data_IF_398807830697
#
_entry.id   IF_398807830697
#
_cell.length_a   1.000
_cell.length_b   1.000
_cell.length_c   1.000
_cell.angle_alpha   90.00
_cell.angle_beta   90.00
_cell.angle_gamma   90.00
#
_symmetry.space_group_name_H-M   'P 1'
#
loop_
_entity.id
_entity.type
_entity.pdbx_description
1 polymer ?
#
# COMPACT_ATOMS: atom_id res chain seq x y z
N UNK A 1 -12.03 7.16 8.28
CA UNK A 1 -12.63 6.44 7.05
C UNK A 1 -12.02 6.33 6.08
N UNK A 2 -12.21 5.14 5.06
CA UNK A 2 -11.64 4.34 3.87
C UNK A 2 -12.84 4.55 3.43
N UNK A 3 -12.55 4.30 1.62
CA UNK A 3 -13.81 4.05 0.73
C UNK A 3 -13.08 3.55 -0.70
N UNK A 4 -13.63 2.09 -0.91
CA UNK A 4 -13.46 1.27 -2.19
C UNK A 4 -13.34 1.87 -3.25
N UNK A 5 -12.44 2.14 -4.47
CA UNK A 5 -12.93 2.50 -5.52
C UNK A 5 -12.50 1.68 -6.51
N UNK A 6 -13.25 1.04 -7.84
CA UNK A 6 -12.55 0.65 -8.96
C UNK A 6 -11.59 1.26 -9.33
N UNK A 7 -10.46 0.14 -9.75
CA UNK A 7 -9.22 0.93 -10.24
C UNK A 7 -9.42 1.82 -11.29
N UNK A 8 -10.73 1.26 -12.40
CA UNK A 8 -11.19 2.31 -13.47
C UNK A 8 -12.34 3.34 -13.27
N UNK A 9 -12.28 3.55 -12.05
CA UNK A 9 -13.27 4.45 -11.77
C UNK A 9 -12.94 5.56 -9.92
N UNK A 10 -11.51 5.84 -10.50
CA UNK A 10 -10.79 7.17 -9.23
C UNK A 10 -11.95 7.83 -9.16
N UNK A 11 -11.93 8.48 -7.77
CA UNK A 11 -12.47 10.03 -7.31
C UNK A 11 -11.87 10.88 -8.53
N UNK A 12 -13.45 11.49 -8.81
CA UNK A 12 -12.68 12.89 -9.47
C UNK A 12 -12.18 13.94 -8.31
N UNK A 13 -12.63 14.08 -7.66
CA UNK A 13 -11.88 15.26 -6.53
C UNK A 13 -11.18 14.68 -5.53
N UNK A 14 -9.76 14.33 -5.25
CA UNK A 14 -9.31 13.46 -4.46
C UNK A 14 -8.80 14.99 -3.29
N UNK A 15 -8.89 15.83 -3.04
CA UNK A 15 -8.88 17.12 -2.12
C UNK A 15 -9.47 16.52 -0.81
N UNK A 16 -10.29 15.82 -0.75
CA UNK A 16 -10.71 14.76 0.99
C UNK A 16 -9.83 13.86 0.87
N UNK A 17 -9.38 13.51 0.62
CA UNK A 17 -8.59 11.84 0.38
C UNK A 17 -6.86 12.74 1.01
N UNK A 18 -6.75 11.97 2.24
CA UNK A 18 -5.13 12.37 2.67
C UNK A 18 -3.99 11.57 1.95
N UNK A 19 -4.68 10.19 1.85
CA UNK A 19 -3.59 9.27 1.22
C UNK A 19 -4.51 8.23 0.37
N UNK A 20 -3.59 7.23 -0.35
CA UNK A 20 -4.20 6.38 -1.48
C UNK A 20 -3.51 4.96 -1.12
N UNK A 21 -4.27 3.93 -0.96
CA UNK A 21 -3.91 2.61 -0.78
C UNK A 21 -4.13 1.78 -2.54
N UNK A 22 -3.31 1.28 -2.60
CA UNK A 22 -3.58 0.23 -4.19
C UNK A 22 -3.86 -0.57 -3.65
N UNK A 23 -4.09 -1.67 -3.75
CA UNK A 23 -4.72 -2.91 -3.12
C UNK A 23 -3.86 -3.65 -4.00
N UNK A 24 -4.16 -5.33 -3.63
CA UNK A 24 -3.42 -6.97 -4.36
C UNK A 24 -4.44 -7.49 -5.27
N UNK A 25 -3.74 -7.53 -6.20
CA UNK A 25 -4.79 -8.24 -7.35
C UNK A 25 -4.29 -9.92 -7.67
N UNK A 26 -4.88 -10.69 -8.38
CA UNK A 26 -4.60 -12.07 -8.78
C UNK A 26 -3.97 -11.59 -10.15
N UNK A 27 -3.95 -10.68 -11.04
CA UNK A 27 -3.24 -10.61 -12.45
C UNK A 27 -1.55 -10.34 -12.14
N UNK A 28 -0.94 -11.05 -13.37
CA UNK A 28 0.11 -10.32 -13.23
C UNK A 28 0.01 -8.79 -13.95
N UNK A 29 0.88 -7.90 -13.34
CA UNK A 29 1.30 -6.62 -14.22
C UNK A 29 1.77 -6.54 -15.56
N UNK A 30 2.04 -8.05 -16.10
CA UNK A 30 2.71 -7.86 -17.39
C UNK A 30 1.67 -8.37 -18.74
N UNK A 31 0.49 -8.66 -17.70
CA UNK A 31 -0.96 -9.21 -18.88
C UNK A 31 -1.50 -8.08 -19.22
N UNK A 32 -1.66 -8.17 -20.27
CA UNK A 32 -2.56 -7.09 -21.02
C UNK A 32 -4.30 -6.89 -20.96
N UNK A 33 -4.70 -7.93 -20.02
CA UNK A 33 -6.19 -7.51 -19.33
C UNK A 33 -5.84 -6.88 -17.54
N UNK A 34 -4.58 -7.13 -17.20
CA UNK A 34 -4.43 -6.65 -15.97
C UNK A 34 -5.02 -5.36 -15.53
N UNK A 35 -5.13 -4.70 -14.26
CA UNK A 35 -5.83 -3.74 -14.23
C UNK A 35 -5.02 -2.46 -13.76
N UNK A 36 -4.21 -1.44 -15.04
CA UNK A 36 -3.50 -0.54 -14.93
C UNK A 36 -4.69 0.88 -14.57
N UNK A 37 -4.36 1.18 -13.41
CA UNK A 37 -4.72 2.61 -13.31
C UNK A 37 -3.77 3.43 -13.15
N UNK A 38 -4.91 4.91 -13.78
CA UNK A 38 -4.30 6.22 -14.27
C UNK A 38 -3.76 6.72 -12.28
N UNK A 39 -2.29 6.99 -12.60
CA UNK A 39 -2.14 7.60 -11.33
C UNK A 39 -1.55 9.12 -11.38
N UNK A 40 -1.44 9.67 -12.83
CA UNK A 40 -0.82 10.96 -13.32
C UNK A 40 -1.75 11.79 -11.86
N UNK A 41 -2.54 11.67 -11.75
CA UNK A 41 -3.37 12.97 -10.76
C UNK A 41 -3.60 12.46 -8.94
N UNK A 42 -2.11 10.91 -8.92
CA UNK A 42 -2.18 10.78 -7.37
C UNK A 42 -0.87 11.14 -7.31
N UNK A 43 0.00 10.69 -8.38
CA UNK A 43 1.46 10.40 -7.51
C UNK A 43 2.27 12.00 -7.89
N UNK A 44 3.07 11.93 -6.72
CA UNK A 44 3.50 12.93 -5.96
C UNK A 44 2.50 14.21 -5.12
N UNK A 45 1.24 14.03 -5.37
CA UNK A 45 0.27 14.34 -4.67
C UNK A 45 -0.61 14.28 -3.61
N UNK A 46 -0.40 12.35 -3.50
CA UNK A 46 -0.40 11.99 -2.51
C UNK A 46 0.23 11.12 -1.55
N UNK A 47 0.30 10.95 -0.47
CA UNK A 47 0.98 9.49 -0.09
C UNK A 47 0.26 8.02 -0.53
N UNK A 48 0.88 7.43 -0.96
CA UNK A 48 0.42 5.72 -1.55
C UNK A 48 1.02 4.88 -0.93
N UNK A 49 0.04 3.95 -0.35
CA UNK A 49 0.68 2.69 0.11
C UNK A 49 0.51 1.59 -0.76
N UNK A 50 1.36 1.07 -1.76
CA UNK A 50 1.07 0.17 -2.47
C UNK A 50 1.02 -1.42 -1.96
N UNK A 51 0.53 -2.19 -2.18
CA UNK A 51 0.18 -3.78 -1.83
C UNK A 51 0.63 -4.74 -2.99
N UNK A 52 0.99 -5.33 -2.38
CA UNK A 52 1.51 -6.87 -3.42
C UNK A 52 1.31 -6.09 -4.89
N UNK A 53 0.43 -6.62 -5.85
CA UNK A 53 -0.19 -6.34 -7.41
C UNK A 53 0.77 -4.77 -7.36
N UNK A 54 0.16 -3.63 -6.16
CA UNK A 54 0.43 -2.21 -6.14
C UNK A 54 1.51 -2.05 -5.85
N UNK A 55 2.16 -2.66 -5.30
CA UNK A 55 3.94 -2.75 -5.52
C UNK A 55 4.28 -2.99 -6.55
N UNK A 56 3.93 -4.14 -7.55
CA UNK A 56 4.38 -4.65 -8.64
C UNK A 56 3.78 -3.91 -9.93
N UNK A 57 2.92 -2.70 -9.66
CA UNK A 57 2.45 -2.03 -10.64
C UNK A 57 3.47 -0.87 -10.63
N UNK A 58 3.28 -0.09 -9.34
CA UNK A 58 4.09 0.75 -9.05
C UNK A 58 5.61 0.64 -9.58
N UNK A 59 6.49 -0.56 -9.49
CA UNK A 59 7.79 -1.02 -9.59
C UNK A 59 7.57 -0.87 -11.50
N UNK A 60 7.03 -1.66 -11.88
CA UNK A 60 6.70 -1.88 -13.26
C UNK A 60 6.68 -1.15 -14.51
N UNK A 61 5.72 0.04 -13.74
CA UNK A 61 5.47 1.50 -14.53
C UNK A 61 6.37 2.39 -14.20
N UNK A 62 7.31 2.07 -13.22
CA UNK A 62 8.42 3.80 -13.14
C UNK A 62 9.93 3.26 -13.42
N UNK A 63 9.61 1.77 -14.25
CA UNK A 63 11.25 1.47 -14.83
C UNK A 63 12.19 0.44 -14.24
N UNK A 64 11.43 0.00 -13.12
CA UNK A 64 11.42 -1.21 -12.49
C UNK A 64 11.45 -2.88 -13.17
N UNK A 65 11.57 -3.52 -13.08
CA UNK A 65 11.68 -4.86 -13.29
C UNK A 65 10.93 -6.34 -12.65
N UNK A 66 9.25 -6.59 -13.32
CA UNK A 66 8.96 -7.32 -12.57
C UNK A 66 8.95 -8.99 -13.14
N UNK A 67 9.38 -9.96 -12.87
CA UNK A 67 9.23 -11.41 -13.57
C UNK A 67 8.67 -12.03 -12.57
N UNK A 68 8.30 -13.46 -12.97
CA UNK A 68 7.67 -14.74 -12.94
C UNK A 68 9.01 -14.79 -11.14
N UNK A 69 8.25 -15.01 -10.23
CA UNK A 69 9.18 -15.79 -8.91
C UNK A 69 9.43 -17.33 -9.64
N UNK A 70 10.89 -17.91 -9.58
CA UNK A 70 11.08 -18.99 -9.62
C UNK A 70 10.30 -20.38 -8.51
N UNK A 71 10.40 -19.36 -7.37
CA UNK A 71 9.51 -20.44 -6.34
C UNK A 71 7.88 -19.77 -6.33
N UNK A 72 7.00 -20.64 -6.20
CA UNK A 72 5.85 -19.22 -5.62
C UNK A 72 5.90 -19.38 -4.52
N UNK A 73 5.71 -17.87 -3.76
CA UNK A 73 5.78 -17.13 -2.65
C UNK A 73 4.18 -16.71 -1.83
N UNK A 74 3.67 -18.05 -1.45
CA UNK A 74 2.99 -18.09 -0.81
C UNK A 74 2.82 -18.71 0.24
N UNK A 75 2.15 -18.03 1.74
CA UNK A 75 2.60 -18.56 3.01
C UNK A 75 3.53 -17.30 3.56
N UNK A 76 3.23 -18.12 4.82
CA UNK A 76 4.93 -17.44 6.02
C UNK A 76 6.12 -16.98 5.27
N UNK A 77 6.11 -15.99 5.50
CA UNK A 77 7.53 -15.40 4.95
C UNK A 77 8.16 -14.32 6.34
N UNK A 78 9.64 -14.24 6.83
CA UNK A 78 9.82 -13.67 7.67
C UNK A 78 11.13 -12.44 6.87
N UNK A 79 10.38 -11.04 7.52
CA UNK A 79 11.54 -9.77 7.25
C UNK A 79 12.74 -10.21 7.64
N UNK A 80 13.96 -10.69 6.82
CA UNK A 80 15.59 -10.72 7.29
C UNK A 80 16.08 -9.41 7.32
N UNK A 81 16.09 -8.17 6.44
CA UNK A 81 16.38 -7.07 7.02
C UNK A 81 15.00 -5.55 6.70
N UNK A 82 15.37 -5.56 7.77
CA UNK A 82 14.27 -3.88 7.62
C UNK A 82 15.14 -2.71 7.72
N UNK A 83 15.30 -1.41 7.04
CA UNK A 83 15.94 -0.60 7.02
C UNK A 83 15.32 0.41 8.15
N UNK A 84 15.70 1.22 9.02
CA UNK A 84 15.43 2.39 9.18
C UNK A 84 14.67 3.54 9.12
N UNK A 85 12.68 3.01 9.23
CA UNK A 85 12.46 3.99 8.15
C UNK A 85 11.48 4.39 9.31
N UNK A 86 11.06 5.40 8.97
CA UNK A 86 8.91 5.95 9.97
C UNK A 86 8.12 4.75 9.66
N UNK A 87 7.97 4.13 8.29
CA UNK A 87 7.00 3.19 8.03
C UNK A 87 7.48 1.90 8.59
N UNK A 88 8.79 1.29 9.14
CA UNK A 88 8.81 0.55 9.54
C UNK A 88 9.25 0.51 11.42
N UNK A 89 8.52 1.60 11.91
CA UNK A 89 8.73 2.18 13.27
C UNK A 89 8.40 1.22 14.10
N UNK A 90 9.07 0.21 15.04
CA UNK A 90 8.31 -0.22 16.28
C UNK A 90 7.88 -1.92 15.84
N UNK A 91 8.36 -1.80 14.52
CA UNK A 91 8.43 -3.28 13.68
C UNK A 91 9.63 -3.92 14.09
N UNK A 92 8.99 -4.87 14.85
CA UNK A 92 10.52 -5.80 15.28
C UNK A 92 11.03 -6.63 13.77
N UNK A 93 12.25 -6.76 14.02
CA UNK A 93 12.96 -7.73 13.30
C UNK A 93 12.41 -9.18 12.93
N UNK A 94 13.02 -9.93 11.81
CA UNK A 94 11.91 -11.15 12.35
C UNK A 94 10.77 -11.28 12.16
N UNK A 95 10.17 -10.86 12.31
CA UNK A 95 8.39 -10.59 11.84
C UNK A 95 7.95 -11.15 10.58
N UNK A 96 7.02 -11.93 11.37
CA UNK A 96 6.38 -12.79 10.11
C UNK A 96 5.18 -12.04 9.32
N UNK A 97 5.45 -12.24 8.10
CA UNK A 97 4.47 -11.33 6.88
C UNK A 97 4.07 -12.42 5.96
N UNK A 98 3.28 -12.53 5.78
CA UNK A 98 2.04 -13.30 4.52
C UNK A 98 2.18 -12.98 3.49
N UNK A 99 2.97 -13.79 2.36
CA UNK A 99 3.08 -13.61 0.65
C UNK A 99 1.89 -14.37 0.04
N UNK A 100 1.48 -13.85 -1.04
CA UNK A 100 0.72 -14.06 -1.73
C UNK A 100 0.93 -13.82 -3.40
N UNK A 101 1.88 -14.25 -4.17
CA UNK A 101 2.12 -13.34 -5.02
C UNK A 101 2.76 -14.58 -6.25
N UNK A 102 2.78 -14.80 -7.36
CA UNK A 102 3.48 -15.20 -8.54
C UNK A 102 4.13 -14.69 -9.25
N UNK A 103 4.82 -13.11 -9.16
CA UNK A 103 5.34 -12.39 -9.70
C UNK A 103 6.24 -11.98 -9.15
N UNK A 104 7.48 -11.33 -8.90
CA UNK A 104 8.44 -10.66 -8.29
C UNK A 104 9.10 -9.28 -8.56
N UNK A 105 9.10 -8.52 -7.36
CA UNK A 105 10.10 -7.48 -7.88
C UNK A 105 11.56 -7.74 -8.23
N UNK A 106 12.09 -7.79 -9.52
CA UNK A 106 13.35 -8.05 -9.58
C UNK A 106 14.34 -7.39 -9.03
N UNK A 107 13.95 -5.95 -9.92
CA UNK A 107 14.94 -4.28 -9.86
C UNK A 107 13.94 -3.59 -9.62
N UNK A 108 14.23 -2.40 -8.45
CA UNK A 108 13.63 -1.21 -7.81
C UNK A 108 13.73 -0.47 -9.45
N UNK A 109 12.87 0.68 -9.20
CA UNK A 109 13.01 1.92 -9.66
C UNK A 109 13.90 2.99 -9.49
N UNK A 110 14.24 2.99 -10.64
CA UNK A 110 15.73 4.47 -10.44
C UNK A 110 14.77 5.03 -9.13
N UNK A 111 16.01 5.79 -8.18
CA UNK A 111 15.79 6.52 -6.88
C UNK A 111 14.64 5.82 -6.12
N UNK A 112 14.57 4.40 -6.03
CA UNK A 112 14.05 4.03 -5.19
C UNK A 112 14.77 3.42 -4.06
N UNK A 113 14.75 3.25 -3.09
CA UNK A 113 14.87 2.69 -2.02
C UNK A 113 14.53 1.54 -1.01
N UNK A 114 15.62 0.48 -1.00
CA UNK A 114 14.89 -0.44 -0.30
C UNK A 114 14.49 -0.54 1.16
N UNK A 115 13.58 -1.06 1.51
CA UNK A 115 12.94 -0.75 2.68
C UNK A 115 13.42 -2.38 3.45
N UNK A 116 12.69 -3.29 3.02
CA UNK A 116 12.72 -4.71 3.76
C UNK A 116 13.13 -5.69 2.63
N UNK A 117 13.36 -6.79 2.92
CA UNK A 117 13.68 -7.95 2.18
C UNK A 117 13.03 -9.38 3.24
N UNK A 118 12.55 -10.20 2.59
CA UNK A 118 12.65 -11.35 2.98
C UNK A 118 14.24 -12.53 3.13
N UNK A 119 14.28 -13.56 2.83
CA UNK A 119 14.75 -14.82 2.76
C UNK A 119 15.20 -14.65 1.16
N UNK A 120 14.04 -14.97 0.75
CA UNK A 120 13.55 -15.37 -0.63
C UNK A 120 12.96 -14.12 -1.81
N UNK A 121 12.42 -13.41 -0.66
CA UNK A 121 11.98 -11.89 -1.46
C UNK A 121 13.10 -11.08 -1.29
N UNK A 122 14.16 -10.71 -2.11
CA UNK A 122 15.01 -9.65 -1.80
C UNK A 122 14.19 -7.59 -2.13
N UNK A 123 13.25 -7.85 -2.51
CA UNK A 123 12.71 -6.38 -2.91
C UNK A 123 11.45 -6.59 -2.32
N UNK A 124 11.31 -6.79 -0.79
CA UNK A 124 9.94 -7.69 -0.25
C UNK A 124 8.98 -5.85 0.38
N UNK A 125 9.96 -4.79 0.56
CA UNK A 125 9.30 -3.41 0.53
C UNK A 125 10.27 -2.16 0.20
N UNK A 126 9.53 -1.55 -0.11
CA UNK A 126 10.60 -0.24 -0.65
C UNK A 126 9.98 0.81 -0.37
N UNK A 127 10.65 2.14 -1.05
CA UNK A 127 10.19 3.44 -1.03
C UNK A 127 10.53 4.13 -2.11
N UNK A 128 9.51 5.20 -3.15
CA UNK A 128 10.10 6.36 -3.53
C UNK A 128 9.65 7.65 -2.84
N UNK A 129 10.78 8.35 -2.33
CA UNK A 129 10.58 8.83 -1.70
C UNK A 129 10.35 10.44 -2.06
N UNK A 130 10.91 11.32 -2.91
CA UNK A 130 10.15 11.82 -3.67
C UNK A 130 8.92 12.09 -4.58
N UNK A 131 8.22 10.97 -4.08
CA UNK A 131 6.83 10.81 -4.93
C UNK A 131 5.93 10.49 -3.65
N UNK A 132 6.40 10.07 -2.14
CA UNK A 132 5.83 9.11 -1.18
C UNK A 132 5.16 8.23 -1.18
N UNK A 133 5.78 7.50 -2.35
CA UNK A 133 4.99 6.20 -2.04
C UNK A 133 6.12 5.30 -1.34
N UNK A 134 5.34 4.35 -0.83
CA UNK A 134 5.89 2.95 0.47
C UNK A 134 4.99 1.41 -0.75
N UNK A 135 5.75 1.01 -1.34
CA UNK A 135 5.48 -0.32 -1.48
C UNK A 135 6.16 -1.81 -0.71
N UNK A 136 4.96 -2.21 -0.42
CA UNK A 136 5.26 -3.43 0.48
C UNK A 136 4.42 -4.83 -0.75
N UNK A 137 5.59 -6.31 -0.68
CA UNK A 137 5.09 -6.84 -1.71
C UNK A 137 4.21 -7.71 -0.81
N UNK A 138 3.89 -7.90 0.25
CA UNK A 138 2.92 -9.00 1.64
C UNK A 138 2.06 -8.02 2.18
N UNK A 139 1.23 -8.99 2.39
CA UNK A 139 -0.13 -8.58 2.81
C UNK A 139 -0.35 -7.52 4.23
N UNK A 140 -0.09 -6.50 4.60
CA UNK A 140 -0.05 -6.18 6.25
C UNK A 140 -1.94 -6.54 6.60
N UNK A 141 -2.32 -6.67 5.83
CA UNK A 141 -3.92 -6.29 6.19
C UNK A 141 -4.32 -7.67 6.58
N UNK A 142 -4.01 -9.16 6.54
CA UNK A 142 -3.97 -10.25 7.01
C UNK A 142 -3.43 -10.63 8.23
N UNK A 143 -4.58 -11.04 8.67
CA UNK A 143 -3.93 -11.44 10.46
C UNK A 143 -2.71 -12.12 10.51
N UNK A 144 -2.36 -13.12 9.57
CA UNK A 144 -0.94 -13.88 8.99
C UNK A 144 0.11 -12.78 9.51
N UNK A 145 -0.04 -11.17 8.64
CA UNK A 145 0.98 -10.64 9.61
C UNK A 145 0.82 -9.99 10.59
N UNK A 146 2.14 -10.51 11.36
CA UNK A 146 1.66 -10.26 12.64
C UNK A 146 1.75 -8.70 13.53
N UNK A 147 2.41 -7.92 12.62
CA UNK A 147 2.83 -6.24 13.31
C UNK A 147 2.18 -5.45 11.74
N UNK A 148 1.27 -6.66 10.65
CA UNK A 148 0.78 -5.80 9.98
C UNK A 148 -0.24 -3.84 9.95
N UNK A 149 -0.82 -4.58 11.54
CA UNK A 149 -1.61 -3.22 11.70
C UNK A 149 -0.92 -2.13 12.18
N UNK A 150 0.68 -2.36 13.06
CA UNK A 150 1.67 -1.21 13.29
C UNK A 150 2.07 -0.48 11.93
N UNK A 151 2.45 -1.23 10.78
CA UNK A 151 3.22 -1.15 9.53
C UNK A 151 1.68 -0.04 8.62
N UNK A 152 0.50 -0.66 8.70
CA UNK A 152 -0.45 0.47 8.29
C UNK A 152 -0.72 1.67 9.01
N UNK A 153 -1.10 1.94 10.40
CA UNK A 153 -0.37 2.74 11.40
C UNK A 153 0.60 3.47 10.95
N UNK A 154 1.56 3.17 10.84
CA UNK A 154 2.89 4.19 10.15
C UNK A 154 2.31 4.71 9.40
N UNK A 155 2.21 4.11 8.39
CA UNK A 155 1.80 4.92 7.17
C UNK A 155 0.77 5.80 7.22
N UNK A 156 -0.82 5.31 7.90
CA UNK A 156 -1.83 6.16 7.43
C UNK A 156 -1.15 7.29 8.83
N UNK A 157 -0.65 7.46 10.04
CA UNK A 157 -0.69 8.30 10.89
C UNK A 157 0.67 9.11 10.60
N UNK A 158 1.72 8.26 10.84
CA UNK A 158 3.01 9.17 10.75
C UNK A 158 3.27 10.00 9.31
N UNK A 159 3.05 8.96 8.02
CA UNK A 159 3.56 9.39 6.94
C UNK A 159 2.36 10.23 6.30
N UNK A 160 0.97 9.82 6.24
CA UNK A 160 0.01 10.56 5.88
C UNK A 160 -0.70 11.42 6.64
N UNK A 161 -0.34 11.43 7.41
CA UNK A 161 -0.80 12.36 9.15
C UNK A 161 -2.40 12.20 9.32
N UNK A 162 -2.86 10.96 9.45
CA UNK A 162 -4.34 10.49 9.70
C UNK A 162 -4.13 11.11 11.06
N UNK A 163 -5.34 11.38 11.73
CA UNK A 163 -5.68 11.81 12.84
C UNK A 163 -6.60 10.52 13.39
N UNK A 164 -6.54 9.61 14.83
CA UNK A 164 -7.48 8.82 14.94
C UNK A 164 -8.27 9.09 15.70
N UNK A 165 -9.13 10.13 15.04
CA UNK A 165 -10.39 10.53 15.71
C UNK A 165 -11.70 9.80 14.84
N UNK A 166 -11.56 9.04 14.31
CA UNK A 166 -12.39 8.38 13.35
C UNK A 166 -13.21 7.24 14.60
N UNK A 167 -14.27 7.45 14.90
CA UNK A 167 -15.20 6.20 15.46
C UNK A 167 -16.08 6.01 15.02
N UNK A 168 -16.87 4.93 15.07
CA UNK A 168 -17.99 4.36 14.70
C UNK A 168 -19.40 5.61 15.15
N UNK A 169 -19.22 5.95 16.29
CA UNK A 169 -20.05 6.70 17.09
C UNK A 169 -19.93 8.11 16.31
N UNK A 170 -18.61 8.86 16.56
CA UNK A 170 -18.00 9.96 15.53
C UNK A 170 -18.58 9.88 14.23
N UNK A 171 -18.82 9.16 13.74
CA UNK A 171 -19.58 8.45 12.13
C UNK A 171 -20.92 8.83 11.92
N UNK A 172 -21.70 8.19 12.93
CA UNK A 172 -23.02 8.47 13.28
C UNK A 172 -23.46 9.42 13.57
N UNK A 173 -22.89 10.87 14.75
CA UNK A 173 -23.09 11.95 14.99
C UNK A 173 -23.07 12.92 13.49
N UNK A 174 -21.84 12.41 12.88
CA UNK A 174 -21.26 13.68 11.51
C UNK A 174 -22.49 13.24 10.47
N UNK A 175 -22.67 11.95 10.56
CA UNK A 175 -23.56 11.38 9.22
C UNK A 175 -24.94 12.17 9.47
N UNK A 176 -25.26 11.91 10.96
CA UNK A 176 -27.02 12.46 11.54
C UNK A 176 -26.78 14.18 10.95
N UNK A 177 -25.60 14.95 11.47
CA UNK A 177 -25.67 16.44 11.24
C UNK A 177 -25.83 16.99 9.82
N UNK A 178 -25.17 15.96 9.04
CA UNK A 178 -25.30 16.00 7.23
C UNK A 178 -26.49 16.06 6.72
N UNK A 179 -27.12 14.99 7.21
CA UNK A 179 -28.57 14.82 6.87
C UNK A 179 -29.40 15.75 7.32
N UNK A 180 -29.44 16.10 8.43
CA UNK A 180 -30.04 17.68 9.34
C UNK A 180 -30.24 18.66 8.29
N UNK A 181 -29.06 19.09 7.79
CA UNK A 181 -28.46 20.20 6.85
C UNK A 181 -29.01 20.24 5.66
N UNK A 182 -28.97 18.97 5.02
CA UNK A 182 -30.00 18.29 3.80
C UNK A 182 -31.42 18.26 3.97
N UNK A 183 -32.07 18.36 5.05
CA UNK A 183 -33.35 18.45 5.35
C UNK A 183 -34.15 19.75 5.67
N UNK A 184 -33.08 21.02 5.96
CA UNK A 184 -33.70 22.08 6.22
C UNK A 184 -33.53 23.30 5.36
N UNK A 185 -32.95 22.65 3.97
CA UNK A 185 -32.38 23.53 2.60
C UNK A 185 -33.48 22.81 1.39
#
# INVERSE_FOLDING_TARGET
YCEIKPFNRPPEDLSEYKAVILSGSPFSVRAEDAPHPDLSEIRGKKPILAICYGAQYIAHFSGGEVAPSATREYGRARLAHISPDPFFRDVQADTQVWMSHSDTIKQLPEGAELLASTHDVENAAYKIASERIYAIQFHPEVYHTTEGKRILENFLVDIAGLEKSWTPAAFVETTIGKFREKMVG
#
